data_IF_068361676119
#
_entry.id   IF_068361676119
#
_cell.length_a   1.000
_cell.length_b   1.000
_cell.length_c   1.000
_cell.angle_alpha   90.00
_cell.angle_beta   90.00
_cell.angle_gamma   90.00
#
_symmetry.space_group_name_H-M   'P 1'
#
loop_
_entity.id
_entity.type
_entity.pdbx_description
1 polymer ?
#
# COMPACT_ATOMS: atom_id res chain seq x y z
N UNK A 1 4.90 7.43 -23.96
CA UNK A 1 4.43 6.50 -22.76
C UNK A 1 5.12 6.22 -21.07
N UNK A 2 6.52 5.84 -21.56
CA UNK A 2 7.43 6.04 -20.46
C UNK A 2 8.03 7.27 -19.73
N UNK A 3 7.95 8.71 -20.31
CA UNK A 3 7.87 9.64 -19.91
C UNK A 3 6.46 10.24 -18.52
N UNK A 4 5.72 9.40 -19.05
CA UNK A 4 4.30 9.67 -18.03
C UNK A 4 4.43 8.94 -16.79
N UNK A 5 5.04 7.07 -17.40
CA UNK A 5 5.36 5.80 -16.59
C UNK A 5 6.51 6.71 -15.45
N UNK A 6 7.06 7.14 -15.97
CA UNK A 6 8.42 7.54 -15.04
C UNK A 6 8.05 8.68 -14.33
N UNK A 7 6.99 9.68 -14.38
CA UNK A 7 6.49 10.59 -13.33
C UNK A 7 5.97 10.17 -12.16
N UNK A 8 4.93 8.46 -12.87
CA UNK A 8 4.37 7.65 -11.40
C UNK A 8 5.20 7.26 -10.41
N UNK A 9 6.72 6.12 -11.20
CA UNK A 9 7.34 5.68 -10.39
C UNK A 9 8.11 6.58 -9.23
N UNK A 10 8.78 7.97 -9.92
CA UNK A 10 9.35 9.11 -9.09
C UNK A 10 8.15 8.80 -8.18
N UNK A 11 6.73 9.37 -7.91
CA UNK A 11 5.71 9.85 -7.36
C UNK A 11 6.37 8.74 -6.33
N UNK A 12 5.82 7.48 -6.64
CA UNK A 12 5.56 5.76 -6.27
C UNK A 12 7.24 6.11 -4.89
N UNK A 13 8.17 6.48 -5.13
CA UNK A 13 9.13 6.31 -5.00
C UNK A 13 9.52 7.71 -3.17
N UNK A 14 9.12 8.37 -4.38
CA UNK A 14 8.83 9.52 -2.95
C UNK A 14 7.66 10.06 -1.77
N UNK A 15 6.88 8.77 -1.91
CA UNK A 15 6.02 8.46 -0.76
C UNK A 15 6.20 8.84 0.17
N UNK A 16 5.81 9.42 0.79
CA UNK A 16 5.90 9.70 2.55
C UNK A 16 5.56 8.10 3.74
N UNK A 17 6.70 7.42 3.98
CA UNK A 17 6.83 6.09 5.04
C UNK A 17 6.78 6.36 6.01
N UNK A 18 6.22 6.25 7.03
CA UNK A 18 6.69 6.17 8.59
C UNK A 18 7.93 5.33 8.50
N UNK A 19 8.65 5.70 9.73
CA UNK A 19 10.01 5.17 10.02
C UNK A 19 10.43 5.27 11.38
N UNK A 20 10.20 3.58 11.70
CA UNK A 20 10.37 3.38 13.12
C UNK A 20 12.00 2.31 13.58
N UNK A 21 13.00 3.31 14.08
CA UNK A 21 14.51 2.38 14.02
C UNK A 21 15.14 2.07 12.81
N UNK A 22 14.72 2.98 12.29
CA UNK A 22 15.47 2.83 10.65
C UNK A 22 14.51 2.26 9.90
N UNK A 23 13.62 1.50 9.92
CA UNK A 23 12.46 0.37 9.21
C UNK A 23 11.46 1.75 8.34
N UNK A 24 11.44 1.38 7.20
CA UNK A 24 10.07 2.36 6.32
C UNK A 24 8.81 1.79 6.47
N UNK A 25 7.81 1.83 7.04
CA UNK A 25 6.77 1.43 6.64
C UNK A 25 6.29 0.89 5.69
N UNK A 26 5.71 -0.44 5.30
CA UNK A 26 5.41 -0.98 4.22
C UNK A 26 3.85 -0.72 3.93
N UNK A 27 3.55 -0.71 4.89
CA UNK A 27 1.88 -0.67 4.59
C UNK A 27 1.39 0.48 3.17
N UNK A 28 2.07 1.35 2.75
CA UNK A 28 1.37 2.33 2.02
C UNK A 28 1.32 1.62 0.45
N UNK A 29 2.71 0.89 0.09
CA UNK A 29 3.23 0.31 -0.75
C UNK A 29 2.51 -1.19 -0.96
N UNK A 30 2.53 -1.66 -0.29
CA UNK A 30 1.53 -2.95 -0.03
C UNK A 30 0.15 -2.78 -0.22
N UNK A 31 -0.40 -1.63 0.17
CA UNK A 31 -1.86 -1.43 -0.03
C UNK A 31 -1.80 -1.02 -2.17
N UNK A 32 -0.51 -0.36 -2.13
CA UNK A 32 -0.79 -0.07 -3.58
C UNK A 32 -0.85 -1.01 -4.67
N UNK A 33 0.08 -2.77 -4.26
CA UNK A 33 0.38 -3.48 -4.84
C UNK A 33 -0.60 -4.33 -4.92
N UNK A 34 -1.79 -4.36 -3.72
CA UNK A 34 -3.20 -5.17 -3.38
C UNK A 34 -3.59 -4.87 -4.64
N UNK A 35 -4.01 -3.49 -4.86
CA UNK A 35 -4.48 -2.80 -5.83
C UNK A 35 -4.21 -3.41 -7.64
N UNK A 36 -2.73 -3.41 -7.54
CA UNK A 36 -2.49 -3.96 -8.83
C UNK A 36 -3.21 -5.62 -9.04
N UNK A 37 -3.00 -5.92 -7.88
CA UNK A 37 -3.52 -7.46 -7.84
C UNK A 37 -5.05 -7.83 -8.08
N UNK A 38 -5.67 -6.94 -7.53
CA UNK A 38 -7.30 -6.74 -7.45
C UNK A 38 -7.82 -6.30 -8.46
N UNK A 39 -6.87 -5.25 -9.65
CA UNK A 39 -7.10 -4.86 -10.91
C UNK A 39 -6.73 -6.62 -11.62
N UNK A 40 -5.33 -6.85 -11.78
CA UNK A 40 -5.16 -7.85 -12.41
C UNK A 40 -6.27 -9.21 -12.13
N UNK A 41 -6.92 -9.12 -11.18
CA UNK A 41 -7.76 -10.83 -10.96
C UNK A 41 -9.03 -10.05 -11.58
N UNK A 42 -9.44 -9.08 -11.93
CA UNK A 42 -10.31 -8.16 -11.96
C UNK A 42 -11.71 -7.73 -11.18
N UNK A 43 -11.39 -8.20 -10.20
CA UNK A 43 -11.54 -7.87 -8.63
C UNK A 43 -12.53 -5.88 -8.87
N UNK A 44 -11.03 -4.92 -9.35
CA UNK A 44 -10.87 -3.70 -9.60
C UNK A 44 -11.42 -3.48 -10.81
N UNK A 45 -11.84 -3.08 -11.30
CA UNK A 45 -12.47 -2.49 -12.99
C UNK A 45 -12.46 -0.66 -13.10
N UNK A 46 -13.10 -0.57 -12.28
CA UNK A 46 -12.82 1.19 -12.27
C UNK A 46 -12.12 1.78 -11.10
N UNK A 47 -12.33 3.55 -11.05
CA UNK A 47 -11.42 4.30 -10.18
C UNK A 47 -11.66 4.23 -8.99
N UNK A 48 -12.43 3.46 -8.33
CA UNK A 48 -12.89 3.23 -7.10
C UNK A 48 -12.89 2.13 -6.21
N UNK A 49 -11.91 1.90 -5.66
CA UNK A 49 -11.31 1.72 -4.85
C UNK A 49 -11.97 1.49 -3.43
N UNK A 50 -12.98 0.78 -3.61
CA UNK A 50 -13.76 0.26 -1.95
C UNK A 50 -12.89 0.02 -1.19
N UNK A 51 -13.15 0.02 0.67
CA UNK A 51 -12.69 -0.73 1.79
C UNK A 51 -13.61 -1.79 1.99
N UNK A 52 -13.33 -2.61 1.15
CA UNK A 52 -14.34 -3.94 1.33
C UNK A 52 -13.66 -4.80 2.02
N UNK A 53 -14.11 -6.33 2.36
CA UNK A 53 -13.72 -7.45 3.12
C UNK A 53 -12.58 -8.00 2.15
N UNK A 54 -12.81 -8.19 0.88
CA UNK A 54 -12.24 -8.43 -0.45
C UNK A 54 -10.93 -7.93 -0.38
N UNK A 55 -10.78 -6.48 0.07
CA UNK A 55 -9.95 -5.38 -0.60
C UNK A 55 -8.61 -5.76 0.74
N UNK A 56 -9.44 -6.12 2.00
CA UNK A 56 -8.84 -6.28 3.64
C UNK A 56 -8.38 -7.54 3.51
N UNK A 57 -9.04 -8.78 2.53
CA UNK A 57 -8.43 -10.16 3.02
C UNK A 57 -7.32 -9.84 2.20
N UNK A 58 -7.15 -9.09 0.51
CA UNK A 58 -6.41 -9.89 -0.05
C UNK A 58 -4.76 -8.86 0.71
N UNK A 59 -5.00 -7.38 1.23
CA UNK A 59 -3.97 -7.01 1.98
C UNK A 59 -3.75 -7.68 2.38
N UNK A 60 -3.98 -8.21 3.75
CA UNK A 60 -3.85 -9.44 4.62
C UNK A 60 -3.22 -10.63 4.36
N UNK A 61 -3.49 -10.89 2.97
CA UNK A 61 -2.32 -11.96 2.37
C UNK A 61 -1.95 -11.64 2.08
N UNK A 62 -0.88 -10.65 1.05
CA UNK A 62 0.22 -9.81 0.49
C UNK A 62 1.16 -9.80 2.03
N UNK A 63 0.08 -9.00 2.99
CA UNK A 63 1.20 -8.63 3.95
C UNK A 63 2.06 -9.77 4.86
N UNK A 64 1.00 -11.09 4.71
CA UNK A 64 1.64 -12.57 5.19
C UNK A 64 2.59 -13.15 4.01
N UNK A 65 2.65 -13.59 3.23
CA UNK A 65 3.24 -13.42 2.19
C UNK A 65 4.93 -12.41 2.15
N UNK A 66 4.39 -11.36 2.35
CA UNK A 66 5.87 -10.35 2.41
C UNK A 66 6.46 -9.79 3.45
N UNK A 67 5.49 -10.03 4.46
CA UNK A 67 6.06 -9.34 6.03
C UNK A 67 6.63 -10.61 6.89
N UNK A 68 5.24 -11.18 7.26
CA UNK A 68 5.58 -12.69 7.77
C UNK A 68 6.44 -13.70 7.84
N UNK A 69 7.07 -13.58 5.91
CA UNK A 69 7.76 -15.08 5.72
C UNK A 69 9.16 -14.42 5.62
N UNK A 70 9.98 -15.53 6.45
CA UNK A 70 11.22 -15.25 6.94
C UNK A 70 12.31 -15.20 5.38
N UNK A 71 11.62 -15.76 4.45
CA UNK A 71 12.73 -16.12 3.45
C UNK A 71 12.48 -14.73 2.12
N UNK A 72 11.56 -13.98 2.58
CA UNK A 72 11.08 -12.91 1.90
C UNK A 72 11.40 -11.88 2.50
N UNK A 73 11.87 -11.79 3.54
CA UNK A 73 12.85 -10.53 4.04
C UNK A 73 13.96 -10.09 3.71
N UNK A 74 14.26 -8.97 3.09
CA UNK A 74 15.56 -8.26 3.26
C UNK A 74 16.75 -9.06 3.99
N UNK A 75 17.46 -9.28 3.64
CA UNK A 75 18.80 -9.52 4.27
C UNK A 75 19.00 -8.25 5.49
N UNK A 76 19.18 -7.24 5.34
CA UNK A 76 19.59 -5.82 5.73
C UNK A 76 18.41 -5.72 6.71
N UNK A 77 16.92 -6.38 7.12
CA UNK A 77 16.86 -6.05 8.17
C UNK A 77 16.76 -7.39 8.85
N UNK A 78 17.73 -8.58 8.46
CA UNK A 78 17.97 -9.34 9.83
C UNK A 78 19.87 -9.35 10.16
N UNK A 79 19.98 -7.98 9.80
CA UNK A 79 21.69 -7.66 9.86
C UNK A 79 21.98 -7.69 11.22
N UNK A 80 21.23 -7.56 12.07
CA UNK A 80 20.70 -7.24 13.86
C UNK A 80 20.79 -8.28 14.73
N UNK A 81 20.52 -9.43 14.11
CA UNK A 81 19.52 -10.88 14.61
C UNK A 81 21.18 -11.40 15.27
N UNK A 82 22.27 -11.76 14.94
CA UNK A 82 23.08 -13.01 15.12
C UNK A 82 24.27 -12.26 15.96
N UNK A 83 24.40 -10.53 16.16
CA UNK A 83 25.25 -10.74 17.22
C UNK A 83 24.42 -9.97 18.44
N UNK A 84 24.23 -10.48 19.61
CA UNK A 84 23.72 -10.22 20.84
C UNK A 84 21.97 -10.73 21.67
N UNK A 85 21.66 -11.87 20.51
CA UNK A 85 20.36 -12.44 21.47
C UNK A 85 19.45 -12.15 21.53
N UNK A 86 19.12 -10.90 20.92
CA UNK A 86 17.80 -10.31 20.18
C UNK A 86 17.41 -10.38 19.19
N UNK A 87 16.02 -11.22 19.32
CA UNK A 87 15.50 -11.01 17.78
C UNK A 87 14.81 -9.31 17.61
N UNK A 88 15.69 -8.83 16.26
CA UNK A 88 14.83 -7.41 16.28
C UNK A 88 13.70 -7.64 15.76
N UNK A 89 12.51 -8.22 16.43
CA UNK A 89 11.29 -7.83 15.88
C UNK A 89 10.72 -6.84 15.03
N UNK A 90 10.19 -6.89 13.65
CA UNK A 90 9.77 -6.07 12.57
C UNK A 90 8.58 -5.06 13.33
N UNK A 91 8.64 -3.73 13.38
CA UNK A 91 8.11 -2.90 14.60
C UNK A 91 6.46 -2.53 14.05
N UNK A 92 6.33 -3.31 12.69
CA UNK A 92 4.49 -3.17 12.18
C UNK A 92 4.42 -4.13 12.38
N UNK A 93 2.67 -3.78 12.55
CA UNK A 93 1.66 -4.83 12.24
C UNK A 93 0.62 -4.92 10.83
N UNK A 94 0.32 -6.03 10.73
CA UNK A 94 -0.63 -5.92 9.65
C UNK A 94 -2.16 -4.96 10.06
N UNK A 95 -2.29 -3.81 9.25
CA UNK A 95 -3.68 -2.94 9.38
C UNK A 95 -3.48 -2.09 8.23
N UNK A 96 -4.77 -1.83 7.45
CA UNK A 96 -5.15 -1.49 5.89
C UNK A 96 -5.84 -0.13 6.51
N UNK A 97 -5.95 0.20 7.98
CA UNK A 97 -6.82 1.41 7.86
C UNK A 97 -5.85 2.33 7.56
N UNK A 98 -4.27 2.64 8.16
CA UNK A 98 -3.42 3.34 8.19
C UNK A 98 -3.18 3.59 7.14
N UNK A 99 -2.45 2.98 5.75
CA UNK A 99 -2.28 3.12 4.56
C UNK A 99 -3.51 3.81 3.89
N UNK A 100 -5.23 3.19 3.69
CA UNK A 100 -5.84 3.62 3.45
C UNK A 100 -6.28 5.32 3.85
N UNK A 101 -6.03 5.43 4.97
CA UNK A 101 -6.06 6.96 4.93
C UNK A 101 -5.21 7.43 4.74
N UNK A 102 -4.39 7.39 5.31
CA UNK A 102 -2.66 8.43 5.05
C UNK A 102 -2.32 8.39 3.88
N UNK A 103 -2.61 7.38 2.75
CA UNK A 103 -2.49 7.96 1.62
C UNK A 103 -3.12 8.45 0.99
N UNK A 104 -3.88 9.67 1.32
CA UNK A 104 -4.99 10.78 1.14
C UNK A 104 -3.54 12.18 1.01
N UNK A 105 -2.57 11.77 1.72
CA UNK A 105 -1.27 13.10 1.75
C UNK A 105 -0.72 12.94 0.52
N UNK A 106 -0.86 11.60 -0.13
CA UNK A 106 0.15 11.65 -1.85
C UNK A 106 -0.96 12.39 -2.74
N UNK A 107 -0.63 12.89 -3.93
CA UNK A 107 -1.37 13.35 -5.13
C UNK A 107 -1.79 12.66 -5.73
N UNK A 108 -1.71 11.23 -5.54
CA UNK A 108 -2.64 10.42 -6.55
C UNK A 108 -3.55 9.72 -5.61
N UNK A 109 -3.94 9.91 -4.83
CA UNK A 109 -4.70 9.33 -3.78
C UNK A 109 -5.94 9.85 -3.40
N UNK A 110 -7.04 9.92 -3.30
CA UNK A 110 -8.00 10.69 -2.87
C UNK A 110 -8.99 9.85 -2.03
N UNK A 111 -9.81 10.27 -0.76
CA UNK A 111 -10.94 9.91 -0.37
C UNK A 111 -12.28 10.35 -0.51
N UNK A 112 -13.23 9.80 -0.89
CA UNK A 112 -14.36 10.47 -1.47
C UNK A 112 -15.21 10.06 0.07
N UNK A 113 -15.65 10.90 0.51
CA UNK A 113 -16.32 11.02 1.75
C UNK A 113 -17.77 10.81 1.62
N UNK A 114 -18.62 10.28 2.53
CA UNK A 114 -19.84 9.93 1.95
C UNK A 114 -20.85 10.51 3.15
N UNK A 115 -21.80 10.40 3.08
CA UNK A 115 -22.95 11.74 4.22
C UNK A 115 -22.45 11.58 5.61
N UNK A 116 -22.51 10.05 6.01
CA UNK A 116 -21.68 10.11 7.46
C UNK A 116 -20.40 10.64 8.03
N UNK A 117 -19.99 11.18 7.18
CA UNK A 117 -18.52 12.22 7.60
C UNK A 117 -18.51 12.75 8.44
N UNK A 118 -17.27 12.32 9.33
CA UNK A 118 -17.17 13.60 10.31
C UNK A 118 -15.93 13.87 10.89
N UNK A 119 -15.19 14.57 11.59
CA UNK A 119 -13.31 15.03 11.23
C UNK A 119 -13.17 14.11 12.54
N UNK A 120 -12.17 13.24 12.63
CA UNK A 120 -11.69 12.77 13.49
C UNK A 120 -9.89 12.72 13.53
N UNK A 121 -9.38 12.15 13.85
CA UNK A 121 -7.86 12.29 14.41
C UNK A 121 -7.46 10.58 14.11
N UNK A 122 -8.64 9.64 14.52
CA UNK A 122 -7.70 8.13 14.20
C UNK A 122 -8.81 7.29 13.60
N UNK A 123 -8.35 6.41 13.02
CA UNK A 123 -9.19 5.87 11.87
C UNK A 123 -9.07 4.29 11.54
N UNK A 124 -10.19 3.45 12.42
CA UNK A 124 -10.38 1.89 12.42
C UNK A 124 -10.95 1.78 11.31
N UNK A 125 -11.37 0.61 10.43
CA UNK A 125 -11.82 0.17 9.22
C UNK A 125 -13.38 0.07 9.61
N UNK A 126 -14.10 -0.02 10.25
CA UNK A 126 -15.53 0.63 10.50
C UNK A 126 -15.63 1.63 10.55
N UNK A 127 -14.94 2.60 11.16
CA UNK A 127 -15.30 4.36 10.39
C UNK A 127 -14.26 4.63 9.32
N UNK A 128 -13.87 4.05 8.72
CA UNK A 128 -13.35 4.23 7.57
C UNK A 128 -14.60 3.63 6.65
N UNK A 129 -15.23 2.67 6.52
CA UNK A 129 -15.97 2.22 6.08
C UNK A 129 -17.33 2.88 6.07
N UNK A 130 -17.82 3.45 7.23
CA UNK A 130 -19.04 4.34 7.23
C UNK A 130 -18.58 5.99 6.88
N UNK A 131 -17.79 6.35 7.07
CA UNK A 131 -17.21 7.98 6.87
C UNK A 131 -17.05 8.01 5.21
N UNK A 132 -16.20 6.98 4.68
CA UNK A 132 -15.31 7.33 2.90
C UNK A 132 -16.06 6.30 2.20
N UNK A 133 -17.02 6.62 0.92
CA UNK A 133 -17.39 5.61 0.41
C UNK A 133 -16.49 4.81 -0.79
N UNK A 134 -15.51 5.38 -0.96
CA UNK A 134 -14.50 4.22 -1.46
C UNK A 134 -13.39 5.66 -1.77
N UNK A 135 -12.09 5.01 -1.99
CA UNK A 135 -11.05 5.79 -2.73
C UNK A 135 -10.88 6.05 -4.10
N UNK A 136 -10.34 7.17 -4.62
CA UNK A 136 -10.00 7.43 -6.28
C UNK A 136 -8.41 7.49 -6.13
N UNK A 137 -7.89 6.79 -7.44
CA UNK A 137 -6.56 7.18 -7.29
C UNK A 137 -6.22 8.16 -8.71
N UNK A 138 -5.23 9.02 -8.88
CA UNK A 138 -5.38 9.96 -9.87
C UNK A 138 -5.25 8.84 -11.27
N UNK A 139 -6.17 10.00 -12.01
CA UNK A 139 -6.44 9.04 -13.21
C UNK A 139 -5.64 7.80 -14.17
N UNK A 140 -4.15 9.28 -14.23
CA UNK A 140 -3.11 8.80 -15.28
C UNK A 140 -2.31 7.75 -14.60
N UNK A 141 -2.43 7.47 -13.68
CA UNK A 141 -1.95 6.39 -12.55
C UNK A 141 -2.57 5.12 -12.47
N UNK A 142 -4.54 5.44 -12.74
CA UNK A 142 -5.00 3.75 -12.27
C UNK A 142 -5.02 3.58 -13.74
N UNK A 143 -4.95 4.42 -14.87
CA UNK A 143 -4.86 4.00 -16.44
C UNK A 143 -3.67 3.39 -16.57
N UNK A 144 -2.64 3.47 -15.89
CA UNK A 144 -1.10 2.67 -16.17
C UNK A 144 -1.33 1.49 -15.41
N UNK A 145 -2.01 1.21 -14.38
CA UNK A 145 -2.56 -0.12 -13.48
C UNK A 145 -3.51 -1.14 -14.39
N UNK A 146 -3.97 -0.31 -15.41
CA UNK A 146 -5.21 -1.04 -15.97
C UNK A 146 -4.24 -2.13 -16.70
N UNK A 147 -3.19 -1.27 -17.67
CA UNK A 147 -2.34 -2.08 -18.62
C UNK A 147 -1.53 -3.22 -17.99
N UNK A 148 -1.51 -4.69 -18.55
CA UNK A 148 -0.94 -5.64 -17.67
C UNK A 148 1.21 -5.05 -17.58
N UNK A 149 1.22 -4.49 -18.93
CA UNK A 149 2.63 -4.17 -19.13
C UNK A 149 3.46 -3.33 -17.83
N UNK A 150 2.44 -2.25 -17.95
CA UNK A 150 2.63 -0.69 -17.18
C UNK A 150 2.33 -1.33 -15.56
N UNK A 151 1.23 -2.13 -15.44
CA UNK A 151 0.92 -2.76 -14.33
C UNK A 151 2.02 -3.84 -13.41
N UNK A 152 2.46 -4.45 -14.18
CA UNK A 152 3.82 -5.40 -14.00
C UNK A 152 4.90 -4.33 -13.47
N UNK A 153 5.57 -2.97 -14.56
CA UNK A 153 6.41 -2.32 -13.78
C UNK A 153 5.85 -1.73 -12.42
N UNK A 154 5.20 -1.30 -12.24
CA UNK A 154 4.87 -0.75 -10.97
C UNK A 154 4.70 -1.38 -9.81
N UNK A 155 4.01 -2.69 -10.40
CA UNK A 155 4.45 -3.85 -8.84
C UNK A 155 5.80 -4.11 -8.42
N UNK A 156 6.56 -4.11 -9.86
CA UNK A 156 8.05 -4.47 -9.34
C UNK A 156 8.39 -3.25 -8.75
N UNK A 157 8.29 -2.00 -9.09
CA UNK A 157 8.97 -1.20 -8.90
C UNK A 157 8.38 -0.90 -7.23
N UNK A 158 7.08 -1.29 -6.55
CA UNK A 158 6.88 -1.24 -5.49
C UNK A 158 7.28 -2.37 -5.02
N UNK A 159 7.74 -3.48 -5.27
CA UNK A 159 8.51 -4.94 -4.80
C UNK A 159 9.93 -3.89 -4.04
N UNK A 160 10.54 -3.33 -5.19
CA UNK A 160 11.92 -2.79 -5.25
C UNK A 160 11.79 -1.90 -3.68
N UNK A 161 10.50 -0.96 -3.33
CA UNK A 161 10.73 -0.16 -2.26
C UNK A 161 10.22 -0.87 -1.00
N UNK A 162 10.42 -1.94 -1.03
CA UNK A 162 9.60 -2.86 -0.11
C UNK A 162 11.35 -3.37 0.57
N UNK A 163 12.19 -3.56 0.13
CA UNK A 163 13.76 -4.02 0.41
C UNK A 163 14.70 -2.71 0.66
N UNK A 164 14.12 -1.60 0.66
CA UNK A 164 15.33 -0.42 0.77
C UNK A 164 14.43 0.17 1.99
#
# INVERSE_FOLDING_TARGET
MDEVLDKYLSLLSNMKRANVGGYKAPHKVLLLMTVCNMVESGMIVDNRIVLSRELEKEFAGLWKEVVDNEESMPMDCVAEVLFMGQRKVYPFNCNIANPYYHLSGEPFWRLVKSLQWENRSSWSVPQLRKCFEYATMDEGLFQLILYPETRQKIYLHLDELLKG
#
